data_IF_639558433756
#
_entry.id   IF_639558433756
#
_cell.length_a   1.000
_cell.length_b   1.000
_cell.length_c   1.000
_cell.angle_alpha   90.00
_cell.angle_beta   90.00
_cell.angle_gamma   90.00
#
_symmetry.space_group_name_H-M   'P 1'
#
loop_
_entity.id
_entity.type
_entity.pdbx_description
1 polymer ?
#
# COMPACT_ATOMS: atom_id res chain seq x y z
N UNK A 1 -5.53 10.28 -39.38
CA UNK A 1 -4.38 10.39 -39.40
C UNK A 1 -4.29 9.28 -38.58
N UNK A 2 -4.18 7.70 -39.60
CA UNK A 2 -3.52 6.47 -38.97
C UNK A 2 -2.08 6.70 -38.63
N UNK A 3 -1.55 6.66 -37.53
CA UNK A 3 -0.13 6.32 -36.96
C UNK A 3 0.54 5.17 -37.90
N UNK A 4 1.86 5.16 -38.30
CA UNK A 4 2.36 3.87 -38.95
C UNK A 4 2.06 2.61 -38.36
N UNK A 5 1.80 1.74 -38.68
CA UNK A 5 2.68 0.50 -37.82
C UNK A 5 4.38 0.39 -37.35
N UNK A 6 5.06 0.71 -37.70
CA UNK A 6 6.39 1.41 -37.69
C UNK A 6 6.21 2.29 -36.16
N UNK A 7 5.81 3.24 -36.00
CA UNK A 7 5.54 4.50 -35.40
C UNK A 7 4.77 3.42 -33.62
N UNK A 8 3.71 2.84 -34.13
CA UNK A 8 3.04 2.06 -32.73
C UNK A 8 3.69 0.96 -32.23
N UNK A 9 4.80 0.02 -32.58
CA UNK A 9 5.65 -0.67 -32.58
C UNK A 9 7.00 -0.11 -31.45
N UNK A 10 7.46 0.95 -31.84
CA UNK A 10 8.24 2.01 -30.87
C UNK A 10 7.90 2.68 -29.72
N UNK A 11 6.37 2.69 -30.13
CA UNK A 11 5.68 3.72 -28.74
C UNK A 11 5.47 2.51 -27.92
N UNK A 12 5.47 1.36 -27.94
CA UNK A 12 5.08 0.20 -27.39
C UNK A 12 6.17 -0.10 -26.45
N UNK A 13 7.35 -0.19 -27.66
CA UNK A 13 8.93 -0.51 -27.02
C UNK A 13 9.66 -0.06 -25.59
N UNK A 14 9.32 1.86 -26.32
CA UNK A 14 9.31 2.63 -25.15
C UNK A 14 8.63 2.36 -23.87
N UNK A 15 7.13 2.52 -24.03
CA UNK A 15 6.97 2.03 -22.60
C UNK A 15 6.86 0.66 -21.75
N UNK A 16 6.84 -0.12 -22.42
CA UNK A 16 7.60 -1.44 -21.76
C UNK A 16 9.07 -0.81 -21.10
N UNK A 17 10.13 0.18 -22.41
CA UNK A 17 11.28 0.37 -21.02
C UNK A 17 11.21 1.36 -20.03
N UNK A 18 10.11 2.46 -19.99
CA UNK A 18 9.63 3.24 -18.92
C UNK A 18 9.27 2.43 -18.09
N UNK A 19 8.27 1.61 -18.22
CA UNK A 19 7.94 0.81 -16.98
C UNK A 19 9.22 -0.50 -16.40
N UNK A 20 9.97 -0.70 -16.81
CA UNK A 20 10.70 -1.60 -17.09
C UNK A 20 11.59 -0.95 -15.86
N UNK A 21 12.09 0.30 -16.14
CA UNK A 21 12.78 1.43 -15.34
C UNK A 21 12.15 1.84 -14.08
N UNK A 22 10.69 2.48 -14.26
CA UNK A 22 10.81 2.08 -13.25
C UNK A 22 9.73 0.97 -12.27
N UNK A 23 9.56 0.32 -12.21
CA UNK A 23 10.07 -1.34 -11.24
C UNK A 23 11.32 -1.41 -11.36
N UNK A 24 12.33 -1.29 -11.77
CA UNK A 24 13.92 -1.61 -11.18
C UNK A 24 13.81 -0.53 -10.30
N UNK A 25 13.66 1.15 -10.63
CA UNK A 25 13.95 2.09 -9.69
C UNK A 25 12.97 1.74 -8.58
N UNK A 26 11.91 0.98 -8.39
CA UNK A 26 10.93 0.81 -7.22
C UNK A 26 11.81 -0.15 -6.05
N UNK A 27 12.23 -1.25 -6.75
CA UNK A 27 12.41 -2.26 -6.18
C UNK A 27 13.73 -2.12 -5.73
N UNK A 28 14.97 -1.22 -6.16
CA UNK A 28 16.12 -0.19 -5.64
C UNK A 28 15.71 0.40 -4.82
N UNK A 29 14.92 0.93 -4.83
CA UNK A 29 14.87 2.06 -3.58
C UNK A 29 13.87 1.99 -2.40
N UNK A 30 13.12 0.62 -2.57
CA UNK A 30 12.70 -0.23 -1.32
C UNK A 30 13.54 -0.95 -0.70
N UNK A 31 14.87 -1.67 -1.50
CA UNK A 31 15.62 -2.30 -1.25
C UNK A 31 16.41 -1.57 -0.37
N UNK A 32 16.82 -0.33 -1.05
CA UNK A 32 17.39 0.84 -0.03
C UNK A 32 16.66 0.94 1.32
N UNK A 33 15.52 1.31 1.18
CA UNK A 33 15.06 1.23 2.05
C UNK A 33 14.89 0.32 3.58
N UNK A 34 14.87 -1.05 3.05
CA UNK A 34 14.87 -1.94 3.50
C UNK A 34 16.38 -2.06 4.42
N UNK A 35 17.33 -1.91 3.58
CA UNK A 35 18.61 -2.13 4.68
C UNK A 35 18.95 -0.35 5.44
N UNK A 36 18.51 0.30 5.25
CA UNK A 36 18.59 1.61 6.46
C UNK A 36 17.61 1.00 7.09
N UNK A 37 16.30 0.46 7.42
CA UNK A 37 15.72 0.12 8.89
C UNK A 37 16.07 -1.16 9.15
N UNK A 38 17.21 -1.79 8.45
CA UNK A 38 17.77 -2.79 9.33
C UNK A 38 18.91 -2.12 9.81
N UNK A 39 19.99 -1.51 9.34
CA UNK A 39 20.67 -0.58 10.14
C UNK A 39 20.64 0.25 10.75
N UNK A 40 19.43 1.07 10.92
CA UNK A 40 18.79 1.84 11.92
C UNK A 40 18.34 0.76 12.98
N UNK A 41 17.61 -0.52 13.30
CA UNK A 41 17.32 -1.20 14.13
C UNK A 41 18.64 -2.15 14.78
N UNK A 42 19.80 -2.25 14.21
CA UNK A 42 21.01 -2.30 14.56
C UNK A 42 21.99 -1.70 15.35
N UNK A 43 21.82 -0.11 14.93
CA UNK A 43 22.54 0.87 15.58
C UNK A 43 21.91 1.40 17.04
N UNK A 44 20.23 1.22 16.31
CA UNK A 44 18.91 1.84 17.51
C UNK A 44 18.50 0.89 18.53
N UNK A 45 19.01 -0.38 18.69
CA UNK A 45 18.42 -1.16 18.88
C UNK A 45 17.27 -1.13 20.17
N UNK A 46 18.46 -0.71 21.50
CA UNK A 46 17.81 -0.09 22.54
C UNK A 46 16.58 0.60 22.77
N UNK A 47 16.72 1.91 21.76
CA UNK A 47 16.36 2.98 21.85
C UNK A 47 14.75 2.57 20.92
N UNK A 48 14.76 1.67 19.57
CA UNK A 48 13.61 1.25 18.92
C UNK A 48 12.93 0.68 20.10
N UNK A 49 13.43 -0.36 20.43
CA UNK A 49 12.71 -1.30 21.55
C UNK A 49 11.96 -0.89 22.75
N UNK A 50 12.85 0.02 23.20
CA UNK A 50 12.15 1.04 24.21
C UNK A 50 10.80 2.43 23.77
N UNK A 51 10.97 2.73 22.85
CA UNK A 51 10.14 3.92 21.96
C UNK A 51 8.82 2.80 21.69
N UNK A 52 9.15 1.37 20.86
CA UNK A 52 8.01 0.33 20.51
C UNK A 52 7.35 -0.33 21.80
N UNK A 53 7.78 -0.59 22.70
CA UNK A 53 7.28 -0.90 24.31
C UNK A 53 6.36 0.34 24.70
N UNK A 54 7.02 1.53 24.79
CA UNK A 54 6.27 2.78 25.03
C UNK A 54 5.17 2.63 24.24
N UNK A 55 5.07 2.39 22.55
CA UNK A 55 4.02 3.12 21.98
C UNK A 55 3.03 1.67 22.59
N UNK A 56 2.91 0.30 22.12
CA UNK A 56 2.60 -0.75 22.00
C UNK A 56 1.44 -0.64 23.73
N UNK A 57 2.28 -0.27 24.78
CA UNK A 57 2.02 -0.29 26.15
C UNK A 57 1.30 0.76 26.40
N UNK A 58 1.22 2.44 25.14
CA UNK A 58 0.14 2.89 25.67
C UNK A 58 -1.19 3.17 24.37
N UNK A 59 -0.91 2.44 23.73
CA UNK A 59 -1.87 2.62 22.62
C UNK A 59 -2.26 0.87 21.74
N UNK A 60 -1.69 0.45 22.38
CA UNK A 60 -1.67 -1.09 21.94
C UNK A 60 -2.11 -1.40 20.28
N UNK A 61 -2.91 -2.41 20.24
CA UNK A 61 -3.18 -2.69 18.86
C UNK A 61 -3.97 -1.82 18.61
N UNK A 62 -4.78 -0.72 19.02
CA UNK A 62 -5.37 0.26 18.23
C UNK A 62 -4.07 1.70 17.50
N UNK A 63 -2.75 1.96 18.17
CA UNK A 63 -1.92 2.48 17.55
C UNK A 63 -1.26 1.87 16.61
N UNK A 64 -1.60 0.43 16.12
CA UNK A 64 -1.44 -0.28 14.65
C UNK A 64 -2.25 -0.40 14.29
N UNK A 65 -3.39 -0.29 14.60
CA UNK A 65 -4.48 -0.20 13.85
C UNK A 65 -4.60 1.39 12.71
N UNK A 66 -4.09 2.11 13.62
CA UNK A 66 -4.01 3.53 13.02
C UNK A 66 -2.53 4.20 12.23
N UNK A 67 -1.87 3.27 12.12
CA UNK A 67 -0.75 3.71 11.45
C UNK A 67 -0.89 2.75 10.24
N UNK A 68 -1.86 1.52 10.45
CA UNK A 68 -2.11 1.28 8.69
C UNK A 68 -3.18 2.72 8.45
N UNK A 69 -4.46 2.46 9.26
CA UNK A 69 -5.30 3.37 8.63
C UNK A 69 -5.15 4.76 8.40
N UNK A 70 -4.06 5.49 8.84
CA UNK A 70 -3.78 6.92 8.02
C UNK A 70 -3.29 6.68 6.84
N UNK A 71 -2.40 6.09 6.84
CA UNK A 71 -1.71 6.03 5.62
C UNK A 71 -2.74 5.36 3.96
N UNK A 72 -3.48 4.72 4.19
CA UNK A 72 -4.33 3.81 3.54
C UNK A 72 -5.68 4.40 3.07
N UNK A 73 -5.94 5.49 4.36
CA UNK A 73 -7.29 6.45 4.30
C UNK A 73 -6.61 7.31 2.98
N UNK A 74 -5.15 8.19 3.56
CA UNK A 74 -4.89 9.60 2.83
C UNK A 74 -4.11 9.58 2.00
N UNK A 75 -3.77 8.57 1.79
CA UNK A 75 -2.46 8.32 1.01
C UNK A 75 -0.98 9.39 1.70
N UNK A 76 -0.30 8.97 2.55
CA UNK A 76 0.20 9.79 3.25
C UNK A 76 1.60 8.40 2.97
N UNK A 77 2.55 9.33 2.65
CA UNK A 77 4.06 8.59 2.36
C UNK A 77 4.87 7.99 3.61
N UNK A 78 3.70 6.86 4.27
CA UNK A 78 4.15 6.45 5.81
C UNK A 78 4.38 5.19 5.30
N UNK A 79 5.50 4.18 5.47
CA UNK A 79 5.43 2.94 5.24
C UNK A 79 4.51 2.46 5.98
N UNK A 80 3.24 1.80 6.26
CA UNK A 80 2.27 0.80 6.85
C UNK A 80 3.35 -0.19 7.77
N UNK A 81 3.93 -1.06 7.07
CA UNK A 81 4.44 -1.89 7.37
C UNK A 81 5.81 -1.92 8.43
N UNK A 82 5.92 -0.67 9.23
CA UNK A 82 7.28 0.01 9.89
C UNK A 82 5.82 0.04 11.29
N UNK A 83 4.90 0.14 11.23
CA UNK A 83 3.89 -0.23 12.33
C UNK A 83 3.77 -1.26 12.79
N UNK A 84 3.60 -2.49 11.76
CA UNK A 84 4.00 -4.07 12.25
C UNK A 84 5.30 -4.38 12.86
N UNK A 85 5.98 -3.87 12.32
CA UNK A 85 7.43 -3.77 12.81
C UNK A 85 7.49 -3.57 14.56
N UNK A 86 7.05 -2.19 14.69
CA UNK A 86 6.51 -1.37 15.77
C UNK A 86 5.85 -2.58 16.72
N UNK A 87 4.44 -3.08 16.42
CA UNK A 87 3.69 -3.67 17.54
C UNK A 87 5.06 -5.22 17.15
N UNK A 88 5.47 -5.74 17.27
CA UNK A 88 6.57 -7.34 17.16
C UNK A 88 7.22 -6.89 18.41
N UNK A 89 8.40 -6.06 17.82
CA UNK A 89 9.26 -5.17 18.58
C UNK A 89 8.87 -4.88 19.91
N UNK A 90 7.59 -4.16 19.86
CA UNK A 90 6.72 -3.57 21.38
C UNK A 90 6.46 -4.64 22.11
N UNK A 91 6.53 -5.77 21.42
CA UNK A 91 6.04 -7.36 22.11
C UNK A 91 4.63 -7.65 22.04
N UNK A 92 4.25 -7.47 21.31
CA UNK A 92 2.76 -7.88 20.44
C UNK A 92 2.60 -9.31 19.83
N UNK A 93 1.97 -10.07 19.93
CA UNK A 93 1.92 -11.37 18.92
C UNK A 93 1.77 -11.04 17.65
N UNK A 94 2.45 -12.06 17.19
CA UNK A 94 2.07 -11.99 15.69
C UNK A 94 0.59 -11.86 14.78
N UNK A 95 -0.15 -13.03 15.15
CA UNK A 95 -1.58 -12.68 15.31
C UNK A 95 -2.39 -11.57 15.46
N UNK A 96 -1.82 -10.58 16.64
CA UNK A 96 -2.51 -9.26 17.00
C UNK A 96 -2.34 -8.19 16.33
N UNK A 97 -0.74 -8.30 15.82
CA UNK A 97 -0.35 -7.37 14.97
C UNK A 97 -1.02 -8.01 13.35
N UNK A 98 -1.15 -8.47 12.92
CA UNK A 98 -1.89 -9.30 11.72
C UNK A 98 -3.62 -8.15 11.43
N UNK A 99 -3.64 -8.70 12.63
CA UNK A 99 -5.30 -8.24 13.33
C UNK A 99 -5.61 -7.13 13.18
N UNK A 100 -4.94 -6.03 13.99
CA UNK A 100 -5.05 -5.22 13.62
C UNK A 100 -4.29 -3.85 12.55
N UNK A 101 -3.15 -4.45 11.99
CA UNK A 101 -2.74 -3.83 11.12
C UNK A 101 -3.72 -3.75 9.45
N UNK A 102 -4.25 -5.37 9.15
CA UNK A 102 -5.25 -5.53 8.70
C UNK A 102 -6.82 -5.29 8.84
N UNK A 103 -7.10 -4.69 10.08
CA UNK A 103 -8.36 -4.28 10.20
C UNK A 103 -8.31 -2.41 10.07
N UNK A 104 -7.57 -1.95 10.28
CA UNK A 104 -6.68 -0.39 10.27
C UNK A 104 -6.67 -0.03 8.43
N UNK A 105 -6.06 -1.21 7.64
CA UNK A 105 -5.87 -1.17 6.62
C UNK A 105 -7.07 -1.55 5.57
N UNK A 106 -8.30 -2.56 5.98
CA UNK A 106 -8.96 -2.39 5.37
C UNK A 106 -10.34 -1.14 5.91
N UNK A 107 -10.33 -0.59 7.10
CA UNK A 107 -11.25 0.73 7.25
C UNK A 107 -10.78 1.60 6.95
N UNK A 108 -9.28 2.27 6.63
CA UNK A 108 -8.22 3.33 5.38
C UNK A 108 -8.83 3.29 4.37
N UNK A 109 -8.10 1.66 3.97
CA UNK A 109 -8.85 1.43 2.34
C UNK A 109 -10.40 1.77 1.87
N UNK A 110 -11.50 2.03 2.97
CA UNK A 110 -12.85 1.42 3.24
C UNK A 110 -13.25 3.44 2.89
N UNK A 111 -12.64 4.19 3.94
CA UNK A 111 -12.47 5.64 3.85
C UNK A 111 -11.71 6.12 2.89
N UNK A 112 -11.01 6.13 2.19
CA UNK A 112 -10.34 5.81 0.83
C UNK A 112 -11.23 5.68 -0.55
N UNK A 113 -11.81 4.49 -0.61
CA UNK A 113 -13.32 4.70 -1.45
C UNK A 113 -13.96 5.27 -1.49
N UNK A 114 -14.74 5.76 -0.34
CA UNK A 114 -16.06 6.69 0.28
C UNK A 114 -15.53 8.17 -0.80
N UNK A 115 -13.95 8.05 -0.33
CA UNK A 115 -13.32 9.56 -0.69
C UNK A 115 -13.10 9.77 -2.33
N UNK A 116 -12.74 8.70 -2.58
CA UNK A 116 -12.67 8.22 -4.65
C UNK A 116 -14.42 7.98 -4.46
N UNK A 117 -14.98 7.82 -4.28
CA UNK A 117 -16.67 7.98 -4.71
C UNK A 117 -17.54 9.41 -4.55
N UNK A 118 -17.12 9.85 -4.00
CA UNK A 118 -17.87 11.25 -3.66
C UNK A 118 -17.26 12.38 -3.62
N UNK A 119 -15.48 12.53 -3.14
CA UNK A 119 -15.19 13.53 -4.08
C UNK A 119 -14.37 13.95 -5.00
N UNK A 120 -13.71 12.59 -5.89
CA UNK A 120 -13.30 12.82 -7.26
C UNK A 120 -14.04 13.06 -8.15
N UNK A 121 -15.32 13.04 -7.78
CA UNK A 121 -16.42 13.44 -8.66
C UNK A 121 -16.60 15.18 -8.84
N UNK A 122 -16.39 15.52 -8.15
CA UNK A 122 -16.81 16.78 -6.90
C UNK A 122 -15.81 17.55 -7.42
N UNK A 123 -14.89 17.45 -7.33
CA UNK A 123 -13.51 18.53 -7.42
C UNK A 123 -12.92 18.51 -9.32
N UNK A 124 -13.63 19.62 -9.35
CA UNK A 124 -13.08 19.89 -10.98
C UNK A 124 -11.49 19.28 -11.04
N UNK A 125 -10.60 19.88 -10.31
CA UNK A 125 -9.42 19.88 -10.79
C UNK A 125 -8.65 18.23 -10.86
N UNK A 126 -9.59 17.55 -9.56
CA UNK A 126 -9.42 16.03 -9.70
C UNK A 126 -9.92 15.46 -10.76
N UNK A 127 -10.94 15.93 -11.26
CA UNK A 127 -11.87 15.02 -12.33
C UNK A 127 -10.67 15.57 -13.96
N UNK A 128 -9.84 16.83 -14.00
CA UNK A 128 -9.17 17.07 -14.99
C UNK A 128 -8.23 16.07 -14.71
N UNK A 129 -7.86 15.78 -13.35
CA UNK A 129 -6.10 15.08 -13.50
C UNK A 129 -6.50 13.42 -14.07
N UNK A 130 -8.04 13.24 -13.61
CA UNK A 130 -8.67 11.90 -13.87
C UNK A 130 -8.65 11.71 -15.04
N UNK A 131 -9.40 12.65 -15.93
CA UNK A 131 -9.60 12.85 -17.34
C UNK A 131 -8.36 12.29 -18.39
N UNK A 132 -7.35 12.74 -17.68
CA UNK A 132 -6.30 13.58 -18.66
C UNK A 132 -5.06 12.20 -18.33
N UNK A 133 -5.10 11.76 -17.35
CA UNK A 133 -4.20 10.76 -16.80
C UNK A 133 -4.98 9.50 -17.11
N UNK A 134 -6.12 9.37 -16.75
CA UNK A 134 -7.40 8.61 -16.54
C UNK A 134 -8.27 7.91 -18.07
N UNK A 135 -8.06 8.54 -18.87
CA UNK A 135 -9.06 8.36 -20.03
C UNK A 135 -8.50 6.62 -20.38
N UNK A 136 -7.68 6.54 -20.63
CA UNK A 136 -6.74 5.22 -20.60
C UNK A 136 -6.82 4.03 -19.99
N UNK A 137 -5.91 4.89 -18.35
CA UNK A 137 -6.23 4.17 -17.47
C UNK A 137 -7.73 3.80 -16.85
N UNK A 138 -8.68 4.69 -16.67
CA UNK A 138 -9.87 4.23 -16.56
C UNK A 138 -10.83 3.23 -17.61
N UNK A 139 -10.53 3.43 -18.82
CA UNK A 139 -10.78 2.17 -19.39
C UNK A 139 -10.24 0.67 -19.13
N UNK A 140 -8.85 0.73 -18.75
CA UNK A 140 -7.84 -0.41 -17.96
C UNK A 140 -8.68 -0.81 -16.70
N UNK A 141 -8.98 0.11 -16.34
CA UNK A 141 -9.57 -0.12 -14.43
C UNK A 141 -11.05 -0.07 -14.85
N UNK A 142 -11.78 -0.13 -15.74
CA UNK A 142 -13.58 -0.65 -15.53
C UNK A 142 -13.15 -2.14 -16.02
N UNK A 143 -12.49 -2.40 -16.84
CA UNK A 143 -12.38 -3.94 -17.74
C UNK A 143 -11.14 -4.76 -16.37
N UNK A 144 -10.14 -3.98 -15.90
CA UNK A 144 -9.22 -4.59 -15.12
C UNK A 144 -9.06 -3.98 -13.31
N UNK A 145 -10.13 -3.55 -12.74
CA UNK A 145 -10.29 -2.37 -11.73
C UNK A 145 -9.99 -3.90 -10.43
N UNK A 146 -10.22 -4.95 -11.04
CA UNK A 146 -10.27 -5.95 -9.37
C UNK A 146 -8.88 -6.60 -9.66
N UNK A 147 -8.40 -6.90 -10.47
CA UNK A 147 -6.87 -7.02 -10.70
C UNK A 147 -5.69 -5.48 -9.96
N UNK A 148 -6.19 -4.25 -10.65
CA UNK A 148 -5.13 -3.57 -9.90
C UNK A 148 -5.38 -3.19 -8.47
N UNK A 149 -6.46 -3.34 -7.93
CA UNK A 149 -6.80 -3.48 -6.67
C UNK A 149 -5.59 -4.54 -6.22
N UNK A 150 -6.35 -6.08 -6.16
CA UNK A 150 -5.39 -6.92 -5.80
C UNK A 150 -4.06 -7.25 -6.18
N UNK A 151 -3.11 -6.38 -7.35
CA UNK A 151 -1.76 -5.89 -7.28
C UNK A 151 -1.61 -4.98 -6.32
N UNK A 152 -1.78 -4.00 -5.85
CA UNK A 152 -2.11 -2.76 -5.16
C UNK A 152 -2.23 -3.71 -4.29
N UNK A 153 -2.97 -4.26 -2.98
CA UNK A 153 -3.55 -4.82 -2.52
C UNK A 153 -2.04 -5.96 -1.91
N UNK A 154 -0.93 -6.48 -2.82
CA UNK A 154 0.06 -7.56 -3.02
C UNK A 154 0.90 -6.74 -2.51
N UNK A 155 0.96 -6.31 -3.74
CA UNK A 155 3.14 -5.20 -4.00
C UNK A 155 2.83 -4.10 -2.73
N UNK A 156 3.85 -3.68 -2.69
CA UNK A 156 4.53 -2.09 -2.46
C UNK A 156 3.70 -0.71 -3.26
N UNK A 157 3.07 -1.33 -4.22
CA UNK A 157 2.40 -0.14 -5.10
C UNK A 157 1.12 0.83 -3.82
N UNK A 158 0.70 1.51 -3.64
CA UNK A 158 -0.08 3.04 -3.24
C UNK A 158 -0.99 2.21 -3.22
N UNK A 159 -1.60 1.43 -2.13
CA UNK A 159 -2.73 0.80 -2.46
C UNK A 159 -3.86 1.94 -1.89
N UNK A 160 -3.54 2.83 -1.55
CA UNK A 160 -4.69 4.02 -1.22
C UNK A 160 -5.09 4.72 -2.57
N UNK A 161 -4.02 5.14 -3.52
CA UNK A 161 -4.56 5.28 -5.11
C UNK A 161 -5.58 4.48 -5.26
N UNK A 162 -5.08 3.58 -5.23
CA UNK A 162 -5.99 2.32 -5.88
C UNK A 162 -7.63 2.13 -5.07
N UNK A 163 -7.48 2.12 -3.70
CA UNK A 163 -8.79 2.17 -3.17
C UNK A 163 -9.61 4.12 -3.46
N UNK A 164 -8.98 4.47 -4.07
CA UNK A 164 -9.60 5.91 -4.23
C UNK A 164 -9.87 5.53 -5.83
N UNK A 165 -9.06 4.86 -6.11
CA UNK A 165 -9.61 4.81 -8.14
C UNK A 165 -11.04 3.81 -7.91
N UNK A 166 -10.65 2.84 -6.97
CA UNK A 166 -11.93 2.01 -7.15
C UNK A 166 -13.11 2.28 -6.81
N UNK A 167 -13.37 3.31 -5.78
CA UNK A 167 -14.32 4.45 -5.51
C UNK A 167 -15.02 5.34 -6.22
N UNK A 168 -13.74 5.78 -7.23
CA UNK A 168 -14.47 6.71 -8.29
C UNK A 168 -14.88 6.37 -9.89
N UNK A 169 -14.33 4.86 -9.97
CA UNK A 169 -14.63 3.91 -11.02
C UNK A 169 -16.12 3.06 -10.69
N UNK A 170 -16.82 3.73 -9.35
CA UNK A 170 -18.36 2.84 -8.76
C UNK A 170 -18.09 1.33 -8.45
N UNK A 171 -17.02 0.69 -8.33
CA UNK A 171 -16.78 -0.28 -8.16
C UNK A 171 -17.49 -1.18 -6.95
N UNK A 172 -18.47 -1.74 -6.92
CA UNK A 172 -19.48 -2.10 -5.78
C UNK A 172 -18.20 -2.49 -4.52
N UNK A 173 -18.87 -1.76 -3.08
CA UNK A 173 -18.03 -1.61 -1.84
C UNK A 173 -18.00 -3.25 -1.36
N UNK A 174 -18.94 -4.60 -1.76
CA UNK A 174 -18.56 -5.49 -0.98
C UNK A 174 -17.55 -6.44 -2.14
N UNK A 175 -17.30 -5.99 -3.11
CA UNK A 175 -16.20 -6.45 -4.53
C UNK A 175 -14.83 -5.95 -3.97
N UNK A 176 -15.01 -4.44 -3.71
CA UNK A 176 -14.02 -3.78 -2.96
C UNK A 176 -13.23 -4.70 -2.20
N UNK A 177 -14.43 -4.51 -0.93
CA UNK A 177 -13.43 -5.59 0.33
C UNK A 177 -13.44 -6.85 0.04
N UNK A 178 -13.97 -7.43 -0.12
CA UNK A 178 -13.58 -9.06 -0.33
C UNK A 178 -12.01 -8.81 -1.13
N UNK A 179 -11.68 -8.23 -2.09
CA UNK A 179 -10.60 -8.08 -2.67
C UNK A 179 -9.56 -7.44 -1.61
N UNK A 180 -9.85 -6.25 -0.79
CA UNK A 180 -9.24 -5.53 0.42
C UNK A 180 -9.02 -6.68 1.42
N UNK A 181 -9.63 -8.19 1.81
CA UNK A 181 -8.85 -8.76 2.65
C UNK A 181 -7.37 -9.69 1.98
N UNK A 182 -7.17 -9.61 0.93
CA UNK A 182 -6.04 -10.20 0.30
C UNK A 182 -5.05 -8.99 1.36
N UNK A 183 -4.95 -8.05 1.70
CA UNK A 183 -3.82 -7.52 2.78
C UNK A 183 -3.29 -7.96 3.69
N UNK A 184 -4.95 -9.37 4.43
CA UNK A 184 -3.89 -10.28 5.30
C UNK A 184 -3.04 -11.16 5.27
N UNK A 185 -2.76 -11.68 3.68
CA UNK A 185 -1.94 -12.24 3.20
C UNK A 185 -0.37 -11.27 3.13
N UNK A 186 -0.56 -9.68 3.07
CA UNK A 186 0.38 -9.14 2.82
C UNK A 186 0.90 -9.03 4.12
N UNK A 187 0.39 -7.99 4.47
CA UNK A 187 0.62 -8.20 6.66
C UNK A 187 1.68 -9.30 6.72
N UNK A 188 0.90 -10.42 7.03
CA UNK A 188 1.18 -11.79 7.66
C UNK A 188 2.56 -12.15 6.75
N UNK A 189 2.89 -11.99 5.46
CA UNK A 189 3.71 -12.31 4.60
C UNK A 189 5.26 -11.40 5.05
N UNK A 190 4.80 -10.44 4.99
CA UNK A 190 5.92 -9.39 5.47
C UNK A 190 6.62 -9.42 6.81
N UNK A 191 5.74 -10.33 7.79
CA UNK A 191 6.05 -9.94 8.99
C UNK A 191 7.18 -11.72 8.87
N UNK A 192 6.52 -12.35 8.33
CA UNK A 192 6.93 -13.88 8.43
C UNK A 192 8.25 -13.47 7.71
N UNK A 193 8.43 -12.92 6.86
CA UNK A 193 10.00 -12.39 6.19
C UNK A 193 10.96 -11.85 7.16
N UNK A 194 10.21 -10.79 7.99
CA UNK A 194 11.46 -9.88 9.24
C UNK A 194 11.46 -11.41 9.73
N UNK A 195 10.55 -12.30 10.44
CA UNK A 195 11.04 -12.68 11.39
C UNK A 195 11.97 -14.14 11.04
N UNK A 196 12.11 -14.24 9.68
CA UNK A 196 13.06 -15.18 9.11
C UNK A 196 14.03 -14.55 8.75
N UNK A 197 14.34 -13.23 8.53
CA UNK A 197 15.75 -12.54 8.33
C UNK A 197 16.21 -12.25 9.59
N UNK A 198 15.58 -11.61 10.67
CA UNK A 198 16.24 -10.30 11.52
C UNK A 198 16.10 -11.35 12.92
N UNK A 199 15.46 -12.92 12.94
CA UNK A 199 15.17 -13.43 14.30
C UNK A 199 14.28 -13.21 14.63
N UNK A 200 13.35 -13.95 15.67
CA UNK A 200 11.84 -13.92 16.12
C UNK A 200 12.30 -12.04 16.99
N UNK A 201 10.95 -11.23 16.30
CA UNK A 201 11.25 -9.93 16.67
C UNK A 201 10.54 -9.52 18.27
N UNK A 202 10.03 -10.45 18.92
CA UNK A 202 9.28 -10.32 20.33
C UNK A 202 8.87 -11.71 20.53
N UNK A 203 8.55 -11.72 21.59
CA UNK A 203 7.84 -13.40 22.47
C UNK A 203 6.76 -14.08 21.46
#
# INVERSE_FOLDING_TARGET
MSQSPEQEDVDERKAVLEFRRLLVSFFVSFSLLFVAVYATLQVFKPEVTAASAWFVHTLGGAGIGLGYFLPDAFTLPIPNDAFALVGRVGGMTFMAVVAWGTAGSIVGGSVGWVIGKYLVGRVARLQWYFDRVGSRMMERFQRGGAWILCAAALTPLPYSVACWAAGAIGMPYTRFVLISLIRVVRVAGYLWVLERGLGPLGP
#
